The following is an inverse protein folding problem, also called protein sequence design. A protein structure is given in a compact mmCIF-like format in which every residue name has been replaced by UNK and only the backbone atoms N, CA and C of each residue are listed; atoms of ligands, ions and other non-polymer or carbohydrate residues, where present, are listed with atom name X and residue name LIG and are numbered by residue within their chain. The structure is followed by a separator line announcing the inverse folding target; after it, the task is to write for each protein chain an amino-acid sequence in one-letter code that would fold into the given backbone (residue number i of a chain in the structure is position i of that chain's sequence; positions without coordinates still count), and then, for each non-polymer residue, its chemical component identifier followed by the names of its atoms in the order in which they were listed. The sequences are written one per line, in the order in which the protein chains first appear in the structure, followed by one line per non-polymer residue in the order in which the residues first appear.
data_IF_164352630239
#
_entry.id   IF_164352630239
#
_cell.length_a   1.000
_cell.length_b   1.000
_cell.length_c   1.000
_cell.angle_alpha   90.00
_cell.angle_beta   90.00
_cell.angle_gamma   90.00
#
_symmetry.space_group_name_H-M   'P 1'
#
loop_
_entity.id
_entity.type
_entity.pdbx_description
1 polymer ?
#
# COMPACT_ATOMS: atom_id res chain seq x y z
N UNK A 1 57.39 2.41 2.91
CA UNK A 1 56.48 1.39 3.23
C UNK A 1 54.74 1.72 2.73
N UNK A 2 54.13 1.43 1.57
CA UNK A 2 52.70 1.96 0.95
C UNK A 2 51.77 1.54 2.13
N UNK A 3 51.05 2.72 2.68
CA UNK A 3 50.02 2.64 3.36
C UNK A 3 48.89 1.98 2.45
N UNK A 4 48.55 0.30 3.54
CA UNK A 4 46.91 -0.04 2.50
C UNK A 4 46.03 0.81 2.98
N UNK A 5 45.03 1.32 1.50
CA UNK A 5 43.92 1.73 1.92
C UNK A 5 43.16 0.51 2.32
N UNK A 6 42.27 0.83 3.46
CA UNK A 6 41.12 0.00 3.93
C UNK A 6 39.87 -0.10 2.66
N UNK A 7 39.72 -0.76 1.70
CA UNK A 7 38.44 -0.51 1.15
C UNK A 7 37.29 -0.77 2.01
N UNK A 8 36.66 0.10 2.27
CA UNK A 8 35.54 -0.30 2.75
C UNK A 8 34.59 -0.89 2.37
N UNK A 9 33.96 -2.32 1.73
CA UNK A 9 32.89 -2.68 1.08
C UNK A 9 31.70 -2.75 1.83
N UNK A 10 30.91 -1.77 1.72
CA UNK A 10 29.30 -2.06 2.34
C UNK A 10 28.82 -2.97 1.35
N UNK A 11 28.13 -4.21 1.50
CA UNK A 11 27.36 -5.11 0.69
C UNK A 11 25.91 -4.88 1.14
N UNK A 12 24.89 -4.48 0.82
CA UNK A 12 23.67 -3.99 0.81
C UNK A 12 23.11 -5.73 0.79
N UNK A 13 21.70 -5.56 1.54
CA UNK A 13 21.29 -6.98 1.06
C UNK A 13 20.27 -6.78 0.06
N UNK A 14 19.93 -7.86 -0.90
CA UNK A 14 19.36 -7.76 -1.86
C UNK A 14 17.84 -7.46 -1.40
N UNK A 15 17.74 -7.22 -0.36
CA UNK A 15 16.09 -7.49 -0.02
C UNK A 15 16.09 -5.93 0.37
N UNK A 16 17.45 -4.99 0.72
CA UNK A 16 17.40 -3.32 0.90
C UNK A 16 16.90 -2.57 0.01
N UNK A 17 17.52 -3.33 -1.80
CA UNK A 17 17.03 -2.59 -2.65
C UNK A 17 15.58 -2.12 -3.14
N UNK A 18 14.84 -3.44 -2.54
CA UNK A 18 13.46 -2.94 -2.67
C UNK A 18 12.81 -1.80 -1.89
N UNK A 19 12.42 -1.08 -2.50
CA UNK A 19 11.63 0.29 -1.82
C UNK A 19 10.04 -0.52 -0.98
N UNK A 20 9.42 -0.04 -0.34
CA UNK A 20 8.43 0.00 0.14
C UNK A 20 6.95 -0.59 -0.79
N UNK A 21 6.67 -2.16 -0.93
CA UNK A 21 5.77 -2.67 -1.76
C UNK A 21 4.18 -2.20 -1.18
N UNK A 22 3.70 -1.13 -2.45
CA UNK A 22 2.63 -0.92 -2.11
C UNK A 22 1.77 -1.72 -3.35
N UNK A 23 0.06 -1.95 -2.37
CA UNK A 23 -0.30 -2.37 -3.40
C UNK A 23 -1.65 -1.61 -3.41
N UNK A 24 -2.67 -1.17 -4.80
CA UNK A 24 -3.78 -0.90 -4.51
C UNK A 24 -4.62 -2.16 -5.21
N UNK A 25 -5.97 -1.56 -4.00
CA UNK A 25 -6.94 -2.67 -4.55
C UNK A 25 -8.22 -1.85 -4.59
N UNK A 26 -9.00 -1.92 -5.53
CA UNK A 26 -9.86 -1.36 -6.26
C UNK A 26 -11.29 -2.41 -5.71
N UNK A 27 -12.24 -2.04 -4.96
CA UNK A 27 -13.43 -3.09 -4.29
C UNK A 27 -14.39 -2.77 -4.92
N UNK A 28 -15.33 -3.46 -5.97
CA UNK A 28 -16.71 -3.50 -6.22
C UNK A 28 -16.44 -2.49 -7.95
N UNK A 29 -17.52 -1.82 -8.33
CA UNK A 29 -17.28 -1.10 -9.64
C UNK A 29 -16.68 0.41 -9.41
N UNK A 30 -17.19 0.89 -8.55
CA UNK A 30 -15.95 2.08 -8.56
C UNK A 30 -15.00 2.41 -8.19
N UNK A 31 -14.84 1.15 -7.81
CA UNK A 31 -12.78 1.16 -6.96
C UNK A 31 -12.04 -0.09 -8.30
N UNK A 32 -13.02 -0.54 -8.71
CA UNK A 32 -12.39 -1.08 -9.92
C UNK A 32 -12.23 0.44 -11.44
N UNK A 33 -13.24 0.77 -11.34
CA UNK A 33 -12.91 2.46 -12.04
C UNK A 33 -12.16 3.25 -11.56
N UNK A 34 -11.78 3.31 -10.28
CA UNK A 34 -10.58 3.89 -9.80
C UNK A 34 -9.27 3.33 -10.20
N UNK A 35 -9.19 2.51 -10.19
CA UNK A 35 -8.05 1.62 -10.45
C UNK A 35 -7.77 1.38 -12.19
N UNK A 36 -8.71 1.43 -12.87
CA UNK A 36 -8.51 1.84 -14.03
C UNK A 36 -8.20 2.79 -14.35
N UNK A 37 -8.41 4.44 -14.33
CA UNK A 37 -8.29 5.24 -13.92
C UNK A 37 -6.56 5.33 -13.68
N UNK A 38 -6.04 5.10 -12.21
CA UNK A 38 -4.71 5.11 -12.06
C UNK A 38 -3.68 4.68 -12.83
N UNK A 39 -4.31 3.18 -13.55
CA UNK A 39 -3.27 2.51 -14.74
C UNK A 39 -3.27 3.44 -16.18
N UNK A 40 -4.52 4.00 -16.10
CA UNK A 40 -4.58 5.02 -17.64
C UNK A 40 -3.44 6.30 -17.23
N UNK A 41 -3.34 7.03 -16.07
CA UNK A 41 -2.94 8.08 -15.99
C UNK A 41 -1.53 7.35 -15.59
N UNK A 42 -0.90 6.36 -15.77
CA UNK A 42 0.57 5.71 -15.46
C UNK A 42 1.06 6.06 -13.76
N UNK A 43 -0.10 5.79 -13.19
CA UNK A 43 0.83 5.89 -11.63
C UNK A 43 1.75 4.68 -11.16
N UNK A 44 3.26 5.26 -10.95
CA UNK A 44 4.14 3.77 -10.97
C UNK A 44 3.95 3.41 -9.46
N UNK A 45 5.38 2.32 -8.99
CA UNK A 45 5.78 2.14 -8.40
C UNK A 45 4.24 1.97 -7.39
N UNK A 46 3.40 1.17 -7.60
CA UNK A 46 2.16 0.43 -7.21
C UNK A 46 1.53 -1.13 -7.72
N UNK A 47 1.37 -2.16 -6.72
CA UNK A 47 0.71 -2.89 -7.42
C UNK A 47 -1.05 -2.90 -7.44
N UNK A 48 -1.48 -2.84 -8.92
CA UNK A 48 -2.86 -3.24 -9.16
C UNK A 48 -3.64 -4.18 -9.35
N UNK A 49 -4.44 -3.89 -8.21
CA UNK A 49 -5.84 -5.14 -8.15
C UNK A 49 -6.86 -4.25 -8.39
N UNK A 50 -7.75 -5.91 -8.77
CA UNK A 50 -9.34 -5.25 -8.91
C UNK A 50 -9.72 -6.41 -8.01
N UNK A 51 -10.79 -6.38 -7.46
CA UNK A 51 -11.67 -7.57 -7.20
C UNK A 51 -13.29 -6.91 -6.84
N UNK A 52 -13.97 -7.83 -7.76
CA UNK A 52 -15.26 -7.65 -7.64
C UNK A 52 -16.21 -8.80 -7.45
N UNK A 53 -17.71 -8.84 -7.47
CA UNK A 53 -18.33 -9.62 -7.57
C UNK A 53 -18.92 -10.03 -8.83
N UNK A 54 -18.94 -8.96 -9.83
CA UNK A 54 -19.40 -8.92 -11.04
C UNK A 54 -18.68 -9.22 -11.75
N UNK A 55 -18.38 -10.43 -12.87
CA UNK A 55 -17.23 -11.08 -13.82
C UNK A 55 -17.67 -9.80 -14.76
N UNK A 56 -18.24 -9.18 -15.51
CA UNK A 56 -18.15 -8.50 -16.74
C UNK A 56 -17.35 -7.16 -16.51
N UNK A 57 -18.05 -6.70 -15.25
CA UNK A 57 -17.17 -5.23 -14.67
C UNK A 57 -15.29 -5.49 -14.40
N UNK A 58 -14.98 -7.08 -14.16
CA UNK A 58 -13.56 -7.26 -13.99
C UNK A 58 -13.32 -8.02 -15.10
N UNK A 59 -13.73 -8.70 -15.67
CA UNK A 59 -13.06 -8.57 -17.31
C UNK A 59 -12.86 -7.18 -17.82
N UNK A 60 -13.90 -6.11 -18.08
CA UNK A 60 -13.21 -4.95 -18.01
C UNK A 60 -11.97 -4.22 -17.31
N UNK A 61 -11.82 -4.30 -16.33
CA UNK A 61 -10.57 -4.33 -15.45
C UNK A 61 -9.36 -4.27 -16.46
N UNK A 62 -8.29 -2.80 -16.49
CA UNK A 62 -7.00 -2.95 -16.91
C UNK A 62 -6.22 -4.09 -15.47
N UNK A 63 -6.80 -3.51 -14.30
CA UNK A 63 -5.65 -4.45 -13.60
C UNK A 63 -4.84 -5.56 -13.66
N UNK A 64 -3.50 -5.85 -13.68
CA UNK A 64 -2.82 -6.94 -13.64
C UNK A 64 -3.56 -7.88 -12.89
N UNK A 65 -3.95 -7.67 -11.87
CA UNK A 65 -4.32 -9.08 -10.85
C UNK A 65 -6.28 -9.11 -10.87
N UNK A 66 -6.76 -9.57 -11.20
CA UNK A 66 -8.82 -9.70 -10.94
C UNK A 66 -8.94 -10.99 -10.00
N UNK A 67 -9.34 -10.19 -9.11
CA UNK A 67 -10.29 -11.42 -7.97
C UNK A 67 -11.55 -11.28 -8.33
N UNK A 68 -12.08 -12.14 -8.33
CA UNK A 68 -13.78 -12.57 -8.38
C UNK A 68 -14.00 -12.93 -6.97
N UNK A 69 -14.94 -11.84 -6.58
CA UNK A 69 -14.97 -12.13 -5.21
C UNK A 69 -16.84 -13.02 -5.29
N UNK A 70 -16.93 -14.25 -4.15
CA UNK A 70 -17.85 -15.08 -4.24
C UNK A 70 -18.64 -15.96 -5.24
N UNK A 71 -17.57 -16.18 -6.02
CA UNK A 71 -17.80 -17.19 -6.90
C UNK A 71 -19.09 -17.98 -7.51
N UNK A 72 -19.44 -18.81 -5.77
CA UNK A 72 -20.44 -19.32 -5.56
C UNK A 72 -21.52 -18.76 -5.37
N UNK A 73 -21.54 -17.71 -4.56
CA UNK A 73 -22.70 -17.12 -3.91
C UNK A 73 -23.08 -16.41 -4.84
N UNK A 74 -22.55 -15.67 -5.87
CA UNK A 74 -22.80 -14.25 -6.87
C UNK A 74 -23.26 -15.17 -8.21
N UNK A 75 -22.51 -15.94 -8.43
CA UNK A 75 -22.24 -16.63 -10.05
C UNK A 75 -21.73 -15.51 -11.17
N UNK A 76 -21.04 -14.70 -10.78
CA UNK A 76 -20.88 -13.92 -11.42
C UNK A 76 -21.46 -12.45 -11.88
N UNK A 77 -22.56 -12.27 -11.19
CA UNK A 77 -23.80 -11.83 -11.10
C UNK A 77 -23.90 -10.22 -10.46
N UNK A 78 -22.59 -9.81 -9.65
CA UNK A 78 -22.73 -9.02 -8.50
C UNK A 78 -23.38 -9.04 -7.63
N UNK A 79 -23.60 -8.32 -6.25
CA UNK A 79 -23.99 -8.52 -4.93
C UNK A 79 -25.62 -7.69 -4.97
N UNK A 80 -25.81 -6.66 -6.18
CA UNK A 80 -27.66 -6.71 -6.15
C UNK A 80 -27.60 -5.34 -5.17
N UNK A 81 -26.76 -4.72 -4.91
CA UNK A 81 -26.57 -3.41 -3.97
C UNK A 81 -27.24 -3.67 -2.41
N UNK A 82 -26.41 -5.42 -2.45
CA UNK A 82 -26.69 -5.69 -0.82
C UNK A 82 -25.15 -5.77 -0.47
N UNK A 83 -24.87 -4.81 0.75
CA UNK A 83 -23.78 -4.83 1.13
C UNK A 83 -23.37 -6.32 2.18
N UNK A 84 -24.48 -7.14 2.93
CA UNK A 84 -24.28 -8.78 3.35
C UNK A 84 -23.77 -9.46 2.37
N UNK A 85 -24.07 -9.53 1.27
CA UNK A 85 -24.04 -10.22 -0.13
C UNK A 85 -22.72 -10.05 -0.57
N UNK A 86 -21.98 -8.95 -0.71
CA UNK A 86 -20.66 -8.21 -1.02
C UNK A 86 -19.64 -8.83 -0.02
N UNK A 87 -20.26 -8.53 1.92
CA UNK A 87 -19.52 -9.16 2.62
C UNK A 87 -19.43 -10.89 2.64
N UNK A 88 -20.30 -11.14 2.22
CA UNK A 88 -20.16 -13.08 2.44
C UNK A 88 -19.09 -13.61 1.14
N UNK A 89 -19.65 -12.42 0.07
CA UNK A 89 -18.43 -13.05 -1.19
C UNK A 89 -16.95 -12.50 -0.67
N UNK A 90 -16.49 -11.69 0.06
CA UNK A 90 -14.84 -11.51 0.31
C UNK A 90 -15.05 -12.48 1.47
N UNK A 91 -15.65 -12.73 2.28
CA UNK A 91 -14.90 -14.39 3.43
C UNK A 91 -15.32 -15.37 2.50
N UNK A 92 -15.95 -15.47 1.24
CA UNK A 92 -15.89 -16.80 0.63
C UNK A 92 -14.59 -16.91 0.10
N UNK A 93 -13.88 -16.01 -0.13
CA UNK A 93 -12.52 -16.29 -1.10
C UNK A 93 -11.28 -14.89 -0.66
N UNK A 94 -11.71 -15.55 1.03
CA UNK A 94 -10.44 -14.81 1.64
C UNK A 94 -9.07 -15.18 1.48
N UNK A 95 -8.96 -16.59 1.03
CA UNK A 95 -7.43 -16.86 0.94
C UNK A 95 -7.09 -16.04 -0.51
N UNK A 96 -7.83 -16.16 -1.26
CA UNK A 96 -7.20 -15.32 -2.50
C UNK A 96 -6.88 -13.67 -2.56
N UNK A 97 -7.59 -13.61 -1.37
CA UNK A 97 -7.27 -11.94 -0.90
C UNK A 97 -6.23 -11.74 -0.44
N UNK A 98 -6.13 -12.68 0.82
CA UNK A 98 -4.37 -12.88 1.52
C UNK A 98 -3.75 -12.67 0.53
N UNK A 99 -3.98 -13.85 -0.42
CA UNK A 99 -2.45 -14.17 -1.57
C UNK A 99 -2.43 -13.18 -2.18
N UNK A 100 -3.02 -12.29 -2.33
CA UNK A 100 -2.83 -11.05 -3.34
C UNK A 100 -2.40 -10.14 -2.86
N UNK A 101 -2.71 -10.00 -1.35
CA UNK A 101 -2.46 -8.74 -0.47
C UNK A 101 -0.75 -8.64 -0.25
N UNK A 102 -0.02 -10.14 0.17
CA UNK A 102 0.65 -10.68 0.88
C UNK A 102 2.15 -10.43 0.49
N UNK A 103 2.61 -9.68 1.24
CA UNK A 103 4.06 -9.34 1.04
C UNK A 103 3.93 -7.49 1.38
N UNK A 104 3.32 -7.15 0.99
CA UNK A 104 2.97 -5.35 1.01
C UNK A 104 2.87 -4.51 2.35
N UNK A 105 3.63 -3.97 2.36
CA UNK A 105 4.37 -2.76 3.59
C UNK A 105 2.73 -1.62 3.32
N UNK A 106 2.38 -1.65 2.30
CA UNK A 106 1.45 -0.59 2.57
C UNK A 106 -0.13 -1.42 1.61
N UNK A 107 -1.07 -1.10 1.86
CA UNK A 107 -2.60 -1.51 0.87
C UNK A 107 -3.26 -0.23 0.82
N UNK A 108 -3.66 0.39 -0.08
CA UNK A 108 -4.72 1.05 -0.14
C UNK A 108 -5.89 0.13 -0.51
N UNK A 109 -6.99 0.45 -0.19
CA UNK A 109 -8.27 -0.36 -0.50
C UNK A 109 -9.35 1.11 -1.04
N UNK A 110 -9.31 1.00 -2.23
CA UNK A 110 -10.47 2.17 -3.14
C UNK A 110 -11.76 1.66 -3.58
N UNK A 111 -12.83 2.53 -2.81
CA UNK A 111 -14.29 1.85 -2.90
C UNK A 111 -14.86 3.16 -3.13
N UNK A 112 -15.91 2.52 -4.09
CA UNK A 112 -17.63 3.47 -4.28
C UNK A 112 -18.46 2.96 -2.84
N UNK A 113 -18.95 3.59 -1.61
CA UNK A 113 -19.39 3.27 -0.87
C UNK A 113 -21.16 3.79 -1.56
N UNK A 114 -22.15 2.66 -0.91
CA UNK A 114 -23.66 2.82 -0.84
C UNK A 114 -24.06 1.66 -1.97
N UNK A 115 -23.12 1.40 -2.33
CA UNK A 115 -23.10 -0.47 -3.44
C UNK A 115 -23.19 -1.76 -2.58
N UNK A 116 -23.44 -3.18 -2.87
CA UNK A 116 -23.23 -3.88 -2.68
C UNK A 116 -22.07 -4.47 -2.30
N UNK A 117 -21.13 -4.59 -3.32
CA UNK A 117 -19.65 -4.91 -3.14
C UNK A 117 -18.90 -3.97 -2.61
N UNK A 118 -18.96 -3.22 -2.95
CA UNK A 118 -17.82 -1.86 -2.25
C UNK A 118 -18.31 -1.67 -0.73
N UNK A 119 -19.29 -1.74 -0.42
CA UNK A 119 -19.81 -1.65 0.95
C UNK A 119 -19.35 -2.53 1.93
N UNK A 120 -19.62 -3.70 1.10
CA UNK A 120 -19.60 -4.82 1.95
C UNK A 120 -18.25 -5.57 1.85
N UNK A 121 -17.39 -5.81 0.61
CA UNK A 121 -16.47 -6.08 0.78
C UNK A 121 -15.19 -5.59 1.07
N UNK A 122 -15.09 -4.30 0.95
CA UNK A 122 -13.87 -3.43 1.16
C UNK A 122 -13.50 -3.71 3.19
N UNK A 123 -14.75 -3.30 3.87
CA UNK A 123 -14.13 -3.63 5.40
C UNK A 123 -13.27 -4.99 5.63
N UNK A 124 -14.12 -6.27 4.83
CA UNK A 124 -13.25 -7.28 5.18
C UNK A 124 -11.86 -7.54 4.37
N UNK A 125 -11.71 -6.59 3.31
CA UNK A 125 -10.18 -6.76 2.33
C UNK A 125 -9.72 -5.98 3.57
N UNK A 126 -9.78 -4.74 3.91
CA UNK A 126 -8.91 -3.78 4.55
C UNK A 126 -8.43 -4.45 5.84
N UNK A 127 -9.80 -5.20 6.34
CA UNK A 127 -9.03 -5.91 7.70
C UNK A 127 -8.23 -6.76 7.37
N UNK A 128 -8.38 -7.66 6.17
CA UNK A 128 -7.25 -8.76 5.97
C UNK A 128 -5.89 -8.03 5.60
N UNK A 129 -6.11 -6.71 5.05
CA UNK A 129 -4.85 -6.06 4.76
C UNK A 129 -4.09 -5.70 6.15
N UNK A 130 -4.59 -5.09 7.29
CA UNK A 130 -4.32 -4.92 8.50
C UNK A 130 -3.81 -6.23 9.26
N UNK A 131 -4.57 -7.29 8.74
CA UNK A 131 -4.25 -8.37 9.74
C UNK A 131 -2.71 -9.07 9.20
N UNK A 132 -2.61 -8.63 8.09
CA UNK A 132 -1.17 -8.92 7.72
C UNK A 132 -0.20 -7.65 8.04
N UNK A 133 -0.39 -6.88 8.77
CA UNK A 133 0.30 -6.03 8.81
C UNK A 133 1.06 -5.27 7.85
N UNK A 134 0.14 -4.78 6.89
CA UNK A 134 0.42 -3.74 5.98
C UNK A 134 -0.01 -2.64 6.55
N UNK A 135 0.63 -1.04 6.71
CA UNK A 135 -0.26 0.22 6.61
C UNK A 135 -1.38 0.22 5.87
N UNK A 136 -2.96 -0.29 5.90
CA UNK A 136 -4.32 -0.05 4.99
C UNK A 136 -4.76 1.44 5.71
N UNK A 137 -4.59 1.62 3.93
CA UNK A 137 -5.46 3.40 4.04
C UNK A 137 -7.08 2.87 3.14
N UNK A 138 -7.89 2.94 3.55
CA UNK A 138 -8.61 3.52 2.47
C UNK A 138 -8.87 4.70 2.24
N UNK A 139 -9.18 4.53 0.72
CA UNK A 139 -10.09 5.76 -0.51
C UNK A 139 -11.09 5.74 -0.31
N UNK A 140 -12.59 6.25 -0.23
CA UNK A 140 -14.07 6.01 -0.75
C UNK A 140 -14.54 7.15 -0.73
N UNK A 141 -15.03 7.10 -2.10
CA UNK A 141 -16.24 8.00 -2.07
C UNK A 141 -17.67 7.94 -1.27
N UNK A 142 -18.73 8.60 -0.91
CA UNK A 142 -19.84 8.64 -0.69
C UNK A 142 -20.61 8.98 -2.07
N UNK A 143 -21.73 8.31 -2.26
CA UNK A 143 -22.89 8.86 -3.32
C UNK A 143 -23.35 10.17 -3.49
N UNK A 144 -23.70 10.25 -4.38
CA UNK A 144 -24.32 11.60 -4.82
C UNK A 144 -25.65 11.95 -4.35
N UNK A 145 -26.15 12.77 -3.62
CA UNK A 145 -27.57 12.96 -3.17
C UNK A 145 -28.87 12.54 -4.14
N UNK A 146 -28.79 12.52 -5.34
CA UNK A 146 -29.46 11.99 -6.23
C UNK A 146 -29.80 10.65 -6.42
N UNK A 147 -28.37 10.16 -5.93
CA UNK A 147 -28.23 8.56 -5.81
C UNK A 147 -29.44 8.04 -4.67
N UNK A 148 -30.16 8.37 -3.87
CA UNK A 148 -31.23 8.26 -3.45
C UNK A 148 -30.71 7.98 -1.81
N UNK A 149 -31.60 8.03 -0.61
CA UNK A 149 -30.94 8.16 1.05
C UNK A 149 -31.02 6.83 1.41
N UNK A 150 -31.58 6.26 0.63
CA UNK A 150 -30.80 4.47 1.35
C UNK A 150 -29.77 3.66 0.73
N UNK A 151 -28.62 4.66 -0.25
CA UNK A 151 -27.78 4.42 -0.63
C UNK A 151 -26.77 5.17 -0.08
N UNK A 152 -27.19 6.22 0.25
CA UNK A 152 -26.39 7.17 1.43
C UNK A 152 -26.50 6.86 3.04
N UNK A 153 -27.49 5.91 3.43
CA UNK A 153 -27.57 5.38 4.42
C UNK A 153 -26.66 4.04 4.53
N UNK A 154 -26.38 2.94 3.59
CA UNK A 154 -25.81 2.08 3.06
C UNK A 154 -24.20 2.52 3.30
N UNK A 155 -23.63 3.91 2.44
CA UNK A 155 -22.83 4.58 2.37
C UNK A 155 -22.00 4.38 3.67
N UNK A 156 -22.90 5.65 4.76
CA UNK A 156 -22.60 5.99 6.15
C UNK A 156 -22.62 4.34 7.05
N UNK A 157 -23.08 3.60 7.24
CA UNK A 157 -22.68 2.52 7.75
C UNK A 157 -21.83 1.74 7.26
N UNK A 158 -21.08 1.49 6.16
CA UNK A 158 -20.04 0.97 5.81
C UNK A 158 -18.84 1.49 5.99
N UNK A 159 -19.02 3.05 6.03
CA UNK A 159 -17.89 3.89 6.36
C UNK A 159 -17.49 3.92 7.96
N UNK A 160 -18.55 3.30 8.80
CA UNK A 160 -18.64 2.94 10.05
C UNK A 160 -17.88 1.72 10.22
N UNK A 161 -17.96 1.03 9.77
CA UNK A 161 -17.12 -0.57 9.73
C UNK A 161 -15.94 -0.25 8.71
N UNK A 162 -15.54 0.79 7.96
CA UNK A 162 -14.35 0.72 7.33
C UNK A 162 -13.18 1.61 8.27
N UNK A 163 -13.59 2.47 8.83
CA UNK A 163 -12.95 3.34 9.85
C UNK A 163 -11.98 2.33 10.68
N UNK A 164 -13.20 1.50 11.57
CA UNK A 164 -12.79 0.53 12.63
C UNK A 164 -11.81 -0.88 11.68
N UNK A 165 -11.65 -0.95 10.35
CA UNK A 165 -10.82 -1.42 9.50
C UNK A 165 -9.89 -1.58 9.03
N UNK A 166 -9.50 -0.48 8.96
CA UNK A 166 -8.33 0.78 8.40
C UNK A 166 -7.21 1.08 9.59
N UNK A 167 -6.19 1.60 9.36
CA UNK A 167 -5.26 2.56 9.99
C UNK A 167 -5.90 4.25 9.50
N UNK A 168 -6.17 4.28 8.37
CA UNK A 168 -6.88 5.62 8.14
C UNK A 168 -7.67 5.57 6.53
N UNK A 169 -8.80 6.47 6.92
CA UNK A 169 -9.79 6.10 5.92
C UNK A 169 -9.90 7.47 5.55
N UNK A 170 -9.32 8.47 4.33
CA UNK A 170 -9.41 9.27 3.32
C UNK A 170 -11.28 9.52 2.72
N UNK A 171 -12.17 9.92 3.19
CA UNK A 171 -13.25 10.11 2.76
C UNK A 171 -13.95 11.14 1.58
N UNK A 172 -14.29 11.27 0.24
CA UNK A 172 -14.64 11.97 -0.60
C UNK A 172 -15.70 12.08 -0.85
N UNK A 173 -16.55 12.86 -0.51
CA UNK A 173 -18.14 13.43 -0.53
C UNK A 173 -18.32 13.72 -1.92
N UNK A 174 -19.16 12.86 -2.87
CA UNK A 174 -18.87 12.83 -3.97
C UNK A 174 -19.91 14.67 -4.18
N UNK A 175 -20.81 14.29 -3.36
CA UNK A 175 -21.87 16.19 -3.51
C UNK A 175 -21.13 17.31 -3.38
N UNK A 176 -19.82 16.98 -2.80
CA UNK A 176 -18.74 18.28 -2.66
C UNK A 176 -18.50 18.76 -3.81
N UNK A 177 -18.33 17.34 -4.86
CA UNK A 177 -17.18 17.69 -6.16
C UNK A 177 -18.37 18.53 -7.02
N UNK A 178 -19.73 18.82 -6.83
CA UNK A 178 -20.55 19.22 -7.69
C UNK A 178 -20.19 20.56 -7.30
N UNK A 179 -19.58 21.30 -6.06
CA UNK A 179 -18.53 22.55 -5.72
C UNK A 179 -17.89 23.05 -6.85
N UNK A 180 -17.20 22.04 -7.52
CA UNK A 180 -15.49 22.12 -8.07
C UNK A 180 -16.18 21.62 -9.66
N UNK A 181 -17.24 21.75 -10.16
CA UNK A 181 -17.77 21.33 -11.73
C UNK A 181 -17.97 22.82 -12.26
N UNK A 182 -17.68 22.53 -13.58
CA UNK A 182 -18.73 23.84 -13.81
C UNK A 182 -20.50 23.24 -14.42
N UNK A 183 -21.11 24.82 -14.10
CA UNK A 183 -22.59 24.16 -14.71
C UNK A 183 -22.91 23.57 -15.99
N UNK A 184 -23.67 22.29 -16.14
CA UNK A 184 -23.71 21.83 -17.61
C UNK A 184 -22.72 20.63 -17.38
N UNK A 185 -21.76 20.59 -16.37
CA UNK A 185 -21.13 18.95 -16.64
C UNK A 185 -22.24 17.68 -16.30
N UNK A 186 -21.75 16.56 -17.45
CA UNK A 186 -22.22 15.94 -17.80
C UNK A 186 -22.17 14.65 -16.66
N UNK A 187 -23.54 14.24 -16.68
CA UNK A 187 -23.39 12.57 -15.60
C UNK A 187 -21.96 11.92 -15.32
N UNK A 188 -21.92 11.54 -17.22
CA UNK A 188 -20.31 10.59 -16.74
C UNK A 188 -19.22 11.16 -16.83
N UNK A 189 -19.01 12.64 -16.69
CA UNK A 189 -17.73 13.92 -16.63
C UNK A 189 -18.00 13.64 -14.82
N UNK A 190 -19.20 13.81 -14.24
CA UNK A 190 -18.94 13.69 -12.86
C UNK A 190 -18.87 12.83 -12.11
N UNK A 191 -18.91 11.38 -12.42
CA UNK A 191 -18.53 10.23 -11.80
C UNK A 191 -16.56 10.22 -12.68
N UNK A 192 -16.45 10.53 -13.42
CA UNK A 192 -15.01 10.38 -13.94
C UNK A 192 -14.05 11.32 -13.12
N UNK A 193 -14.76 12.57 -12.57
CA UNK A 193 -13.86 13.47 -11.54
C UNK A 193 -13.64 12.40 -10.32
N UNK A 194 -15.04 12.38 -9.72
CA UNK A 194 -15.00 11.44 -8.38
C UNK A 194 -14.20 10.22 -8.46
N UNK A 195 -13.44 9.10 -9.62
CA UNK A 195 -12.56 8.32 -9.87
C UNK A 195 -11.34 9.17 -9.55
N UNK A 196 -11.00 10.09 -10.60
CA UNK A 196 -10.16 11.13 -10.76
C UNK A 196 -9.40 11.58 -9.20
N UNK A 197 -10.55 12.12 -8.20
CA UNK A 197 -10.06 12.79 -7.00
C UNK A 197 -9.76 11.62 -6.40
N UNK A 198 -10.18 9.99 -6.41
CA UNK A 198 -9.72 8.85 -5.92
C UNK A 198 -8.02 8.57 -6.11
N UNK A 199 -7.39 8.76 -7.79
CA UNK A 199 -6.53 8.85 -7.96
C UNK A 199 -5.57 9.79 -7.45
N UNK A 200 -6.03 11.27 -6.98
CA UNK A 200 -5.45 11.81 -7.26
C UNK A 200 -4.82 11.90 -5.48
N UNK A 201 -5.96 10.90 -4.20
CA UNK A 201 -5.74 10.73 -3.09
C UNK A 201 -4.39 9.65 -3.17
N UNK A 202 -4.47 8.43 -3.93
CA UNK A 202 -3.78 7.30 -4.08
C UNK A 202 -2.14 8.11 -4.41
N UNK A 203 -2.32 8.92 -5.95
CA UNK A 203 -1.06 9.46 -6.09
C UNK A 203 -0.60 10.48 -4.98
N UNK A 204 -1.39 10.88 -4.70
CA UNK A 204 -0.17 11.81 -3.55
C UNK A 204 0.30 11.45 -2.21
N UNK A 205 0.17 9.91 -1.74
CA UNK A 205 0.97 9.46 -0.53
C UNK A 205 1.85 8.82 -1.45
N UNK A 206 1.51 7.69 -2.53
CA UNK A 206 2.42 7.00 -3.19
C UNK A 206 3.61 7.74 -3.71
N UNK A 207 3.51 8.79 -4.52
CA UNK A 207 4.41 9.56 -5.28
C UNK A 207 5.35 10.32 -3.63
N UNK A 208 4.98 10.79 -2.73
CA UNK A 208 5.93 10.38 -1.82
C UNK A 208 7.12 9.33 -1.21
N UNK A 209 5.96 8.71 -1.28
CA UNK A 209 7.27 6.93 -0.97
C UNK A 209 8.09 6.54 -2.19
N UNK A 210 7.58 6.63 -3.60
CA UNK A 210 7.84 5.39 -4.67
C UNK A 210 8.90 6.52 -5.43
N UNK A 211 8.47 8.08 -5.75
CA UNK A 211 9.43 8.88 -6.61
C UNK A 211 11.24 9.57 -6.14
N UNK A 212 11.71 9.24 -6.22
CA UNK A 212 12.95 10.43 -5.81
C UNK A 212 12.76 11.77 -6.45
N UNK A 213 12.53 12.46 -4.68
CA UNK A 213 12.49 14.01 -4.93
C UNK A 213 13.03 14.73 -4.69
N UNK A 214 13.37 15.91 -4.59
CA UNK A 214 13.85 17.24 -3.76
C UNK A 214 14.52 16.74 -2.10
N UNK A 215 13.09 16.16 -1.85
CA UNK A 215 13.00 15.79 -0.04
C UNK A 215 11.94 14.57 -0.08
N UNK A 216 12.54 13.80 0.26
CA UNK A 216 12.17 11.98 0.08
C UNK A 216 12.16 11.83 1.86
N UNK A 217 10.83 11.59 1.77
CA UNK A 217 10.85 10.58 3.22
C UNK A 217 10.66 9.01 3.21
N UNK A 218 11.06 8.64 3.79
CA UNK A 218 10.98 7.11 4.09
C UNK A 218 9.43 6.94 4.20
N UNK A 219 9.25 5.40 3.96
CA UNK A 219 7.92 4.73 4.17
C UNK A 219 7.57 4.79 5.84
N UNK A 220 8.56 4.97 6.68
CA UNK A 220 8.18 4.98 8.29
C UNK A 220 7.64 6.39 8.82
N UNK A 221 8.12 7.27 7.81
CA UNK A 221 7.59 8.88 8.38
C UNK A 221 5.92 8.75 8.10
N UNK A 222 5.69 7.79 6.83
CA UNK A 222 4.42 8.05 6.06
C UNK A 222 3.52 7.26 7.33
N UNK A 223 3.82 6.08 7.88
CA UNK A 223 3.53 4.93 8.34
C UNK A 223 3.13 6.16 10.38
N UNK A 224 3.79 6.81 10.12
CA UNK A 224 3.46 7.32 11.58
C UNK A 224 3.03 8.18 11.66
N UNK A 225 2.43 9.10 10.60
CA UNK A 225 1.39 9.94 10.12
C UNK A 225 -0.06 9.35 10.05
N UNK A 226 0.29 8.56 9.55
CA UNK A 226 -0.81 7.44 8.79
C UNK A 226 -1.62 5.92 9.91
N UNK A 227 -0.80 5.86 10.66
CA UNK A 227 -1.44 4.79 11.17
C UNK A 227 -2.01 5.34 12.36
N UNK A 228 -3.42 4.36 12.75
CA UNK A 228 -4.44 4.41 13.57
C UNK A 228 -5.18 6.16 13.96
N UNK A 229 -4.54 6.66 12.55
CA UNK A 229 -5.36 7.70 12.75
C UNK A 229 -7.01 7.84 12.67
N UNK A 230 -7.53 7.02 11.85
CA UNK A 230 -8.78 6.95 11.84
C UNK A 230 -9.18 7.87 10.35
N UNK A 231 -10.12 8.66 10.58
CA UNK A 231 -11.05 9.77 9.62
C UNK A 231 -9.60 10.48 9.30
N UNK A 232 -9.46 10.97 7.96
CA UNK A 232 -8.63 11.60 7.26
C UNK A 232 -9.51 12.60 5.93
N UNK A 233 -9.04 13.83 5.94
CA UNK A 233 -9.31 14.36 4.75
C UNK A 233 -8.52 15.18 3.46
N UNK A 234 -8.93 15.18 2.46
CA UNK A 234 -8.02 15.45 1.59
C UNK A 234 -8.20 16.93 1.01
N UNK A 235 -7.36 17.57 0.46
CA UNK A 235 -7.46 18.70 -0.34
C UNK A 235 -6.67 19.00 -1.57
N UNK A 236 -6.70 19.26 -2.70
CA UNK A 236 -5.75 19.18 -4.11
C UNK A 236 -6.03 20.88 -4.60
N UNK A 237 -4.75 21.10 -5.10
CA UNK A 237 -5.42 22.29 -6.11
C UNK A 237 -3.97 22.41 -7.15
N UNK A 238 -4.63 22.59 -8.59
CA UNK A 238 -3.21 22.81 -9.34
C UNK A 238 -3.36 24.79 -9.43
N UNK A 239 -2.48 24.98 -9.34
CA UNK A 239 -2.10 26.52 -9.77
C UNK A 239 -1.01 26.56 -10.82
N UNK A 240 -0.83 28.07 -11.34
CA UNK A 240 0.38 28.59 -12.76
C UNK A 240 0.43 29.81 -12.53
N UNK A 241 1.41 30.38 -12.80
CA UNK A 241 1.84 31.78 -12.80
C UNK A 241 3.08 32.41 -12.14
N UNK A 242 2.93 33.88 -11.46
CA UNK A 242 3.88 33.84 -10.85
C UNK A 242 3.87 33.84 -9.31
N UNK A 243 2.69 33.68 -8.63
CA UNK A 243 2.20 33.37 -6.90
C UNK A 243 1.52 31.87 -6.94
N UNK A 244 2.41 30.63 -7.96
CA UNK A 244 1.47 29.54 -8.41
C UNK A 244 1.51 28.64 -6.76
N UNK A 245 2.23 28.36 -6.29
CA UNK A 245 2.59 27.82 -4.80
C UNK A 245 1.80 28.46 -4.07
N UNK A 246 1.89 30.00 -3.48
CA UNK A 246 0.75 30.46 -3.20
C UNK A 246 -1.12 30.52 -3.28
N UNK A 247 -1.14 30.64 -4.70
CA UNK A 247 -2.91 29.98 -5.33
C UNK A 247 -2.79 28.32 -4.70
N UNK A 248 -1.60 27.93 -5.18
CA UNK A 248 -2.14 26.57 -5.28
C UNK A 248 -2.63 26.15 -3.59
N UNK A 249 -1.59 26.63 -2.73
CA UNK A 249 -1.88 25.80 -1.31
C UNK A 249 -3.03 26.84 -0.91
N UNK A 250 -3.54 27.94 -0.91
CA UNK A 250 -4.35 28.93 -0.21
C UNK A 250 -5.78 27.34 -0.95
N UNK A 251 -5.84 27.43 -2.35
CA UNK A 251 -6.79 26.49 -3.02
C UNK A 251 -6.88 25.44 -2.36
N UNK A 252 -5.96 24.50 -2.15
CA UNK A 252 -5.52 23.15 -1.33
C UNK A 252 -6.18 22.83 0.02
N UNK A 253 -6.31 24.46 0.72
CA UNK A 253 -6.51 24.09 1.70
C UNK A 253 -7.58 24.68 2.43
N UNK A 254 -8.74 25.65 1.23
CA UNK A 254 -10.06 25.90 1.16
C UNK A 254 -10.60 24.97 0.11
N UNK A 255 -10.07 23.57 -0.17
CA UNK A 255 -11.36 22.73 -0.98
C UNK A 255 -12.33 22.50 -0.85
N UNK A 256 -13.24 22.42 -1.61
CA UNK A 256 -14.52 21.94 -1.18
C UNK A 256 -14.91 20.33 -0.51
N UNK A 257 -13.61 19.94 -0.49
CA UNK A 257 -13.45 18.32 -0.26
C UNK A 257 -12.64 18.20 1.22
N UNK A 258 -12.64 19.43 1.65
CA UNK A 258 -11.86 19.47 2.93
C UNK A 258 -13.44 19.80 3.71
N UNK A 259 -14.32 18.94 4.72
CA UNK A 259 -15.39 19.07 5.56
C UNK A 259 -14.91 20.61 6.59
N UNK A 260 -15.88 21.56 6.71
CA UNK A 260 -15.87 22.67 7.79
C UNK A 260 -14.99 22.95 8.02
N UNK A 261 -13.41 23.38 7.09
CA UNK A 261 -12.52 23.99 7.31
C UNK A 261 -11.23 23.01 8.63
N UNK A 262 -11.41 21.75 8.24
CA UNK A 262 -10.88 20.50 9.54
C UNK A 262 -9.55 20.87 9.55
N UNK A 263 -8.39 21.55 9.26
CA UNK A 263 -7.28 21.08 8.87
C UNK A 263 -6.63 21.59 10.56
N UNK A 264 -7.21 22.44 10.81
CA UNK A 264 -7.19 23.11 12.62
C UNK A 264 -7.26 22.12 13.51
N UNK A 265 -7.90 20.68 13.48
CA UNK A 265 -7.86 19.94 14.28
C UNK A 265 -7.35 18.66 14.13
N UNK A 266 -6.28 18.73 12.83
CA UNK A 266 -5.75 17.45 12.41
C UNK A 266 -4.15 17.35 13.46
N UNK A 267 -3.90 15.66 14.40
CA UNK A 267 -2.72 15.80 14.39
C UNK A 267 -1.62 15.43 13.90
N UNK A 268 -1.93 15.13 12.38
CA UNK A 268 -1.38 14.40 11.07
C UNK A 268 -1.70 15.31 9.90
N UNK A 269 -0.35 15.96 9.19
CA UNK A 269 -0.61 16.61 7.97
C UNK A 269 0.21 15.81 7.13
N UNK A 270 -0.22 15.52 6.15
CA UNK A 270 1.09 15.28 5.04
C UNK A 270 0.67 16.42 3.69
N UNK A 271 2.01 16.57 3.36
CA UNK A 271 1.85 18.12 1.88
C UNK A 271 2.66 17.04 1.45
N UNK A 272 1.80 17.43 0.03
CA UNK A 272 2.73 16.80 -1.05
C UNK A 272 2.67 17.59 -2.60
N UNK A 273 4.20 18.60 -2.65
CA UNK A 273 4.26 19.54 -3.42
C UNK A 273 5.02 18.67 -4.39
N UNK A 274 3.93 19.36 -5.64
CA UNK A 274 4.93 18.35 -7.28
C UNK A 274 4.69 19.62 -8.08
N UNK A 275 5.71 19.65 -8.64
CA UNK A 275 6.19 21.03 -9.60
C UNK A 275 7.44 20.26 -10.52
N UNK A 276 7.45 20.97 -11.61
CA UNK A 276 8.82 20.91 -12.57
C UNK A 276 10.28 21.45 -11.86
N UNK A 277 11.07 21.02 -12.85
CA UNK A 277 12.75 21.71 -12.34
C UNK A 277 12.84 22.73 -11.78
N UNK A 278 11.19 23.92 -12.37
CA UNK A 278 10.97 25.31 -11.92
C UNK A 278 11.40 26.04 -10.85
N UNK A 279 10.73 24.64 -9.83
CA UNK A 279 9.96 24.93 -8.56
C UNK A 279 11.18 25.39 -7.53
N UNK A 280 11.24 26.55 -7.34
CA UNK A 280 12.18 27.49 -6.38
C UNK A 280 12.03 26.81 -4.59
N UNK A 281 13.10 26.63 -3.75
CA UNK A 281 13.09 26.91 -2.80
C UNK A 281 12.18 27.69 -2.06
N UNK A 282 12.23 28.82 -2.14
CA UNK A 282 11.01 30.28 -1.99
C UNK A 282 9.64 29.71 -1.90
N UNK A 283 9.20 29.31 -3.11
CA UNK A 283 8.19 29.25 -3.26
C UNK A 283 7.31 27.94 -2.39
N UNK A 284 8.19 27.04 -2.37
CA UNK A 284 8.09 25.32 -1.32
C UNK A 284 8.01 26.16 0.11
N UNK A 285 8.49 27.05 0.14
CA UNK A 285 8.77 27.62 1.50
C UNK A 285 7.34 28.58 2.31
N UNK A 286 7.06 29.62 0.93
CA UNK A 286 5.51 30.43 1.23
C UNK A 286 4.72 29.28 1.27
N UNK A 287 4.46 28.58 0.11
CA UNK A 287 3.19 27.62 0.33
C UNK A 287 2.92 26.44 1.63
N UNK A 288 4.21 26.11 2.15
CA UNK A 288 4.45 25.00 3.39
C UNK A 288 3.79 26.40 4.35
N UNK A 289 4.24 27.16 4.70
CA UNK A 289 4.09 28.26 5.84
C UNK A 289 2.95 28.68 5.64
N UNK A 290 2.06 28.64 4.85
CA UNK A 290 0.54 28.69 4.79
C UNK A 290 -0.38 27.40 5.11
N UNK A 291 0.04 26.33 4.78
CA UNK A 291 -0.52 25.30 5.16
C UNK A 291 -0.26 24.85 6.90
N UNK A 292 0.91 25.58 7.40
CA UNK A 292 1.20 25.69 8.77
C UNK A 292 0.64 26.73 9.44
N UNK A 293 0.20 27.66 9.21
CA UNK A 293 -0.24 28.30 9.70
C UNK A 293 -1.76 28.40 9.76
N UNK A 294 -2.28 27.40 8.87
CA UNK A 294 -3.49 26.85 9.13
C UNK A 294 -3.82 25.78 9.75
N UNK A 295 -2.32 24.66 10.46
CA UNK A 295 -2.73 23.77 11.36
C UNK A 295 -2.56 24.08 12.50
N UNK A 296 -3.05 22.95 13.28
CA UNK A 296 -2.77 23.16 14.57
C UNK A 296 -1.50 23.16 15.28
N UNK A 297 -1.04 23.85 16.58
CA UNK A 297 0.36 24.19 16.55
C UNK A 297 1.30 23.01 16.65
N UNK A 298 0.37 21.67 17.82
CA UNK A 298 0.86 20.43 17.47
C UNK A 298 0.83 19.35 16.63
N UNK A 299 0.84 20.14 15.37
CA UNK A 299 0.42 19.20 14.04
C UNK A 299 1.75 18.50 13.91
N UNK A 300 1.53 16.90 13.96
CA UNK A 300 3.03 16.29 13.06
C UNK A 300 2.65 16.91 11.76
N UNK A 301 4.04 17.21 10.80
CA UNK A 301 3.73 18.06 9.58
C UNK A 301 4.86 17.18 8.88
N UNK A 302 4.43 16.33 7.66
CA UNK A 302 5.41 15.87 7.28
C UNK A 302 5.01 16.50 5.55
N UNK A 303 6.30 17.36 5.01
CA UNK A 303 6.65 17.69 3.90
C UNK A 303 7.22 16.71 2.55
N UNK A 304 6.40 16.65 1.89
CA UNK A 304 7.40 15.93 0.45
C UNK A 304 7.21 16.87 -0.88
N UNK A 305 8.36 16.56 -1.51
CA UNK A 305 8.24 17.69 -2.89
C UNK A 305 9.20 16.50 -4.37
N UNK A 306 7.96 16.65 -5.08
CA UNK A 306 8.03 15.39 -6.80
C UNK A 306 8.70 16.47 -7.11
N UNK A 307 9.37 15.88 -8.15
CA UNK A 307 9.26 16.59 -9.38
C UNK A 307 8.90 15.36 -10.87
N UNK A 308 8.19 16.39 -11.66
CA UNK A 308 7.28 16.35 -12.46
C UNK A 308 7.75 17.07 -13.60
N UNK A 309 8.33 16.89 -14.85
CA UNK A 309 8.62 18.08 -15.79
C UNK A 309 7.35 18.04 -16.95
N UNK A 310 6.38 17.08 -16.35
CA UNK A 310 4.89 17.35 -17.24
C UNK A 310 3.95 18.76 -16.72
N UNK A 311 4.57 19.00 -15.43
CA UNK A 311 3.88 20.07 -14.71
C UNK A 311 4.26 21.62 -15.16
N UNK A 312 5.40 21.79 -15.58
CA UNK A 312 5.72 23.08 -16.64
C UNK A 312 5.61 23.81 -15.82
N UNK A 313 4.84 24.48 -15.75
CA UNK A 313 4.84 26.25 -15.41
C UNK A 313 3.67 25.74 -14.18
N UNK A 314 2.96 24.91 -13.64
CA UNK A 314 1.65 24.44 -12.70
C UNK A 314 2.80 23.92 -11.77
N UNK A 315 1.87 23.93 -10.51
CA UNK A 315 2.49 23.40 -9.16
C UNK A 315 1.15 22.69 -8.93
N UNK A 316 1.16 21.29 -8.37
CA UNK A 316 0.19 20.81 -7.79
C UNK A 316 0.80 21.01 -6.50
N UNK A 317 -0.28 21.21 -5.30
CA UNK A 317 -0.57 20.65 -3.93
C UNK A 317 -1.65 19.47 -3.18
N UNK A 318 -1.01 18.93 -2.95
CA UNK A 318 -2.18 17.90 -1.97
C UNK A 318 -1.73 17.86 -1.07
N UNK A 319 -2.86 17.95 0.05
CA UNK A 319 -2.64 18.15 1.66
C UNK A 319 -4.12 17.12 2.13
N UNK A 320 -3.68 16.12 2.60
CA UNK A 320 -3.84 14.91 3.70
C UNK A 320 -3.64 15.68 5.30
N UNK A 321 -4.70 15.84 5.81
CA UNK A 321 -5.25 16.14 7.08
C UNK A 321 -5.42 15.13 8.18
N UNK A 322 -5.31 14.07 8.74
CA UNK A 322 -5.81 13.25 9.55
C UNK A 322 -5.48 13.23 11.15
N UNK A 323 -6.25 12.30 11.81
CA UNK A 323 -6.11 12.15 13.34
C UNK A 323 -7.18 13.32 13.67
N UNK A 324 -8.32 13.49 13.63
CA UNK A 324 -8.96 14.36 13.77
C UNK A 324 -9.89 14.09 15.05
N UNK A 325 -9.72 14.72 16.30
CA UNK A 325 -10.22 14.38 17.63
C UNK A 325 -11.56 13.65 17.39
N UNK A 326 -11.94 12.50 18.39
CA UNK A 326 -13.24 11.96 17.95
C UNK A 326 -13.83 12.91 19.02
N UNK A 327 -14.81 13.17 18.68
CA UNK A 327 -15.97 13.38 19.33
C UNK A 327 -16.64 12.38 19.87
N UNK A 328 -15.83 12.58 21.82
CA UNK A 328 -16.28 11.52 22.51
C UNK A 328 -17.17 10.89 22.85
N UNK A 329 -16.69 9.48 22.81
CA UNK A 329 -17.86 8.03 22.48
C UNK A 329 -17.54 7.08 21.99
N UNK A 330 -16.77 6.82 20.50
CA UNK A 330 -16.88 5.60 20.43
C UNK A 330 -15.38 4.98 20.72
N UNK A 331 -15.80 3.85 21.55
CA UNK A 331 -15.44 2.55 21.87
C UNK A 331 -14.69 2.28 20.89
N UNK A 332 -13.16 2.03 20.55
CA UNK A 332 -12.89 1.25 20.35
C UNK A 332 -13.29 0.01 20.05
N UNK A 333 -14.37 -0.43 19.54
CA UNK A 333 -14.68 -2.03 19.01
C UNK A 333 -12.97 -2.85 18.53
N UNK A 334 -12.99 -3.79 19.29
CA UNK A 334 -11.79 -4.81 18.79
C UNK A 334 -12.07 -5.32 17.41
N UNK A 335 -11.15 -5.09 16.60
CA UNK A 335 -11.08 -5.65 14.67
C UNK A 335 -11.36 -7.29 14.99
N UNK A 336 -12.31 -7.39 14.27
CA UNK A 336 -12.92 -9.05 14.19
C UNK A 336 -11.67 -9.18 13.15
N UNK A 337 -10.98 -10.74 13.46
CA UNK A 337 -10.14 -11.60 12.86
C UNK A 337 -11.21 -12.35 11.92
N UNK A 338 -10.31 -12.12 10.63
CA UNK A 338 -11.01 -13.14 9.75
C UNK A 338 -9.57 -14.18 9.17
N UNK A 339 -8.24 -13.64 9.60
CA UNK A 339 -7.37 -14.98 9.18
C UNK A 339 -8.17 -16.46 9.29
N UNK A 340 -7.65 -17.43 8.23
CA UNK A 340 -7.81 -18.30 8.66
C UNK A 340 -6.65 -19.21 9.25
N UNK A 341 -7.39 -20.57 10.44
CA UNK A 341 -6.21 -20.91 11.27
C UNK A 341 -4.87 -21.67 10.67
N UNK A 342 -5.23 -22.12 9.09
CA UNK A 342 -4.00 -22.36 8.34
C UNK A 342 -2.91 -20.94 8.29
N UNK A 343 -3.55 -19.99 7.78
CA UNK A 343 -3.04 -19.10 7.47
C UNK A 343 -1.70 -18.38 8.79
N UNK A 344 -2.54 -18.49 10.13
CA UNK A 344 -1.49 -18.17 11.25
C UNK A 344 -0.79 -18.63 11.68
N UNK A 345 -0.82 -20.55 11.22
CA UNK A 345 0.39 -21.12 11.56
C UNK A 345 1.58 -21.31 10.37
N UNK A 346 1.06 -20.82 9.43
CA UNK A 346 1.89 -20.53 8.57
C UNK A 346 2.99 -19.45 8.76
N UNK A 347 2.76 -18.25 9.50
CA UNK A 347 3.29 -17.20 9.73
C UNK A 347 3.80 -16.96 11.38
N UNK A 348 3.56 -17.81 12.18
CA UNK A 348 4.23 -18.40 13.49
C UNK A 348 5.56 -18.32 13.13
N UNK A 349 6.34 -18.10 13.64
CA UNK A 349 7.95 -18.49 13.92
C UNK A 349 7.92 -20.06 14.18
N UNK A 350 8.73 -21.16 13.15
CA UNK A 350 8.62 -22.01 14.12
C UNK A 350 9.39 -22.45 15.39
N UNK A 351 8.62 -22.87 16.22
CA UNK A 351 8.76 -22.94 17.75
C UNK A 351 10.68 -23.22 17.81
N UNK A 352 10.89 -22.38 18.69
CA UNK A 352 12.36 -22.48 18.66
C UNK A 352 12.95 -23.86 18.85
N UNK A 353 13.76 -24.42 17.98
CA UNK A 353 14.19 -25.85 18.61
C UNK A 353 14.93 -26.00 19.54
N UNK A 354 14.39 -26.31 20.60
CA UNK A 354 15.02 -26.81 22.49
C UNK A 354 16.54 -26.66 21.83
N UNK A 355 17.04 -25.29 22.39
CA UNK A 355 18.34 -25.16 22.46
C UNK A 355 19.39 -26.22 22.82
N UNK A 356 20.13 -27.17 22.15
CA UNK A 356 20.39 -28.07 23.33
C UNK A 356 21.45 -27.56 24.21
N UNK A 357 21.61 -28.45 25.18
CA UNK A 357 22.64 -27.79 26.54
C UNK A 357 23.95 -27.43 25.83
N UNK A 358 24.79 -26.38 26.06
CA UNK A 358 26.15 -26.01 25.45
C UNK A 358 26.85 -26.83 26.56
N UNK A 359 27.07 -27.71 26.26
CA UNK A 359 28.43 -28.74 26.97
C UNK A 359 29.31 -28.07 27.94
N UNK A 360 29.52 -28.07 29.00
CA UNK A 360 30.32 -27.53 29.84
C UNK A 360 31.74 -27.34 29.61
N UNK A 361 32.40 -26.62 29.58
CA UNK A 361 33.48 -25.98 29.02
C UNK A 361 34.77 -26.59 29.90
N UNK A 362 34.83 -27.81 30.82
CA UNK A 362 35.77 -28.57 31.47
C UNK A 362 36.26 -30.46 30.93
N UNK A 363 36.08 -30.22 29.55
CA UNK A 363 36.85 -31.13 28.58
C UNK A 363 37.82 -30.35 27.08
N UNK A 364 39.16 -30.03 27.53
CA UNK A 364 39.68 -29.42 26.73
C UNK A 364 40.90 -30.67 26.07
N UNK A 365 40.48 -31.44 26.67
CA UNK A 365 41.74 -32.51 25.90
C UNK A 365 41.07 -33.85 24.84
N UNK A 366 40.04 -33.87 24.98
CA UNK A 366 39.55 -34.56 23.87
C UNK A 366 39.29 -34.25 22.09
N UNK A 367 38.98 -33.26 22.53
CA UNK A 367 39.14 -32.47 20.44
C UNK A 367 39.84 -32.68 20.04
N UNK A 368 41.20 -32.76 20.78
CA UNK A 368 42.85 -32.72 20.14
C UNK A 368 42.69 -33.84 19.17
N UNK A 369 42.25 -34.61 20.15
CA UNK A 369 42.79 -36.37 19.64
C UNK A 369 41.60 -36.45 18.15
N UNK A 370 40.50 -36.10 18.33
CA UNK A 370 39.52 -36.61 17.18
C UNK A 370 39.87 -35.72 15.92
N UNK A 371 40.23 -33.92 15.95
CA UNK A 371 40.58 -33.44 15.37
C UNK A 371 42.26 -34.06 14.12
N UNK A 372 42.90 -34.62 14.97
CA UNK A 372 43.62 -35.70 14.11
C UNK A 372 43.59 -36.85 13.29
N UNK A 373 42.44 -37.17 13.59
CA UNK A 373 41.59 -38.74 13.25
C UNK A 373 41.70 -37.94 11.99
N UNK A 374 40.49 -37.41 11.71
CA UNK A 374 39.45 -36.82 10.96
C UNK A 374 40.32 -36.24 9.90
N UNK A 375 41.50 -35.44 10.15
CA UNK A 375 42.71 -35.05 9.25
C UNK A 375 43.35 -36.35 8.29
N UNK A 376 43.34 -37.32 8.78
CA UNK A 376 43.72 -38.73 8.91
C UNK A 376 42.72 -39.07 7.32
N UNK A 377 41.81 -39.28 7.89
CA UNK A 377 40.63 -40.07 6.81
C UNK A 377 40.50 -39.03 6.05
N UNK A 378 40.52 -38.11 5.91
CA UNK A 378 39.88 -36.52 4.67
C UNK A 378 41.50 -37.04 3.65
N UNK A 379 42.58 -37.41 4.58
CA UNK A 379 43.78 -37.53 3.41
C UNK A 379 44.26 -38.63 2.76
N UNK A 380 43.36 -40.11 2.70
CA UNK A 380 43.32 -41.51 2.91
C UNK A 380 41.51 -40.56 1.63
N UNK A 381 40.26 -40.27 1.50
CA UNK A 381 39.69 -40.18 0.94
C UNK A 381 39.85 -39.15 0.04
N UNK A 382 40.60 -38.74 -0.04
CA UNK A 382 41.08 -37.26 -1.55
C UNK A 382 42.41 -38.38 -2.38
N UNK A 383 42.92 -39.15 -1.92
CA UNK A 383 43.78 -40.23 -2.31
C UNK A 383 42.93 -41.36 -3.62
N UNK A 384 42.18 -41.72 -3.08
CA UNK A 384 40.93 -42.37 -4.02
C UNK A 384 40.18 -42.14 -4.60
N UNK A 385 40.23 -40.60 -4.92
CA UNK A 385 39.01 -40.16 -5.68
C UNK A 385 39.74 -39.68 -6.58
N UNK A 386 41.21 -39.55 -6.88
CA UNK A 386 41.87 -39.41 -8.90
C UNK A 386 42.42 -40.32 -9.41
N UNK A 387 41.45 -41.45 -9.15
CA UNK A 387 41.19 -43.20 -9.88
C UNK A 387 39.58 -43.31 -11.10
N UNK A 388 38.84 -42.59 -10.79
CA UNK A 388 37.83 -42.54 -11.33
C UNK A 388 37.88 -42.46 -12.66
N UNK A 389 37.13 -43.41 -13.51
CA UNK A 389 37.42 -43.67 -14.99
C UNK A 389 36.34 -42.84 -15.54
N UNK A 390 36.19 -42.27 -16.55
CA UNK A 390 35.45 -41.48 -17.45
C UNK A 390 34.05 -42.55 -17.36
N UNK A 391 32.62 -41.59 -16.94
CA UNK A 391 31.07 -42.03 -16.31
C UNK A 391 30.76 -41.88 -17.80
N UNK A 392 30.55 -42.83 -19.06
CA UNK A 392 29.51 -42.32 -20.28
C UNK A 392 28.52 -41.14 -19.90
N UNK A 393 27.98 -40.75 -20.58
CA UNK A 393 27.09 -39.98 -20.78
C UNK A 393 25.72 -40.10 -20.26
N UNK A 394 25.35 -40.92 -20.35
CA UNK A 394 23.80 -42.02 -20.76
C UNK A 394 23.68 -42.74 -19.64
N UNK A 395 24.16 -42.82 -18.90
CA UNK A 395 23.97 -44.03 -17.49
C UNK A 395 23.02 -42.82 -16.42
N UNK A 396 21.42 -43.32 -16.64
CA UNK A 396 20.57 -42.69 -16.14
C UNK A 396 20.26 -43.26 -14.29
N UNK A 397 21.20 -44.08 -13.83
CA UNK A 397 21.77 -44.23 -12.46
C UNK A 397 22.36 -43.42 -11.89
N UNK A 398 22.90 -42.68 -12.44
CA UNK A 398 23.79 -41.59 -12.05
C UNK A 398 23.08 -40.14 -11.93
N UNK A 399 23.28 -39.20 -9.98
CA UNK A 399 22.08 -37.88 -9.95
C UNK A 399 22.52 -36.65 -11.37
N UNK A 400 21.47 -36.21 -10.96
CA UNK A 400 21.88 -35.35 -12.75
C UNK A 400 23.06 -34.23 -12.14
N UNK A 401 22.92 -33.82 -11.02
CA UNK A 401 24.17 -32.75 -10.70
C UNK A 401 25.79 -33.46 -11.47
N UNK A 402 25.86 -34.95 -11.27
CA UNK A 402 27.20 -34.85 -11.37
C UNK A 402 27.55 -34.92 -12.65
N UNK A 403 26.47 -35.28 -13.82
CA UNK A 403 26.66 -35.52 -14.85
C UNK A 403 26.80 -34.36 -15.59
N UNK A 404 26.37 -33.20 -15.07
CA UNK A 404 26.79 -31.76 -15.31
C UNK A 404 27.91 -31.03 -15.29
N UNK A 405 29.20 -31.84 -13.83
CA UNK A 405 30.15 -31.71 -13.82
C UNK A 405 30.91 -32.22 -14.66
N UNK A 406 30.67 -32.95 -15.48
CA UNK A 406 31.31 -34.00 -16.74
C UNK A 406 31.05 -33.12 -18.09
N UNK A 407 30.41 -32.28 -18.03
CA UNK A 407 30.45 -31.42 -19.07
C UNK A 407 30.86 -30.40 -18.77
N UNK A 408 31.60 -29.96 -18.47
CA UNK A 408 32.41 -28.81 -18.21
C UNK A 408 33.78 -29.08 -17.80
N UNK A 409 34.23 -30.07 -18.09
CA UNK A 409 35.76 -30.85 -17.68
C UNK A 409 36.27 -31.14 -19.52
#
# INVERSE_FOLDING_TARGET
MPAKESSFKVSFSEEAQNGAKIKVIGVGGGGSNAVNRMIRAKVEGVEFIAANTDLQALKLSQAPVKLQLGAKLTKGLGAGANPEVGRKAALEDTEKILEALDGADMVFVTAGLGGGTGSGAAPVVANLASELGALTVAVATKPFAFEGKRRMEQAEQALGELIGSVDTVIVIPNERLMECVEHGTSFFEAFRIADDILRQAVQGISDIITIPGIINRDFADVKTIMSGQGYAVMGTAVASGSNRAIDAANRAINSPLLEDNCIQGAQGILINITGSSSLSLQEVHEASSIIQKAAHENANIIFGAVMDDAMKESVKITVIAAGFREVAGRKTQSRPSYLPKTWKAMREPAPAQPTMPQPNMQQTNVVQQVSRNVSEVVHQVTRNVSEVREVPADDLDVPTFLRRQAQKA
#
